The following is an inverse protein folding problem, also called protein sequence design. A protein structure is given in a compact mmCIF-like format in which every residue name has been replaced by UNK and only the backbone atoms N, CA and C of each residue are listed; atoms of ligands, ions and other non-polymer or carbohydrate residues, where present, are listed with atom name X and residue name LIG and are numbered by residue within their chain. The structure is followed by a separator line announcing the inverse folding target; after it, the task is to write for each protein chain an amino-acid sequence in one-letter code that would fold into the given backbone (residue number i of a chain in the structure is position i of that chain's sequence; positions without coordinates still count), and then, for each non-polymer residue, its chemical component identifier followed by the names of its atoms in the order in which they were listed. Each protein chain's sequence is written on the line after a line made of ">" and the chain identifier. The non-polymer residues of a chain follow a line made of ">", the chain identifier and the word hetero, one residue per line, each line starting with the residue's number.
data_IF_743936688759
#
_entry.id   IF_743936688759
#
_cell.length_a   1.000
_cell.length_b   1.000
_cell.length_c   1.000
_cell.angle_alpha   90.00
_cell.angle_beta   90.00
_cell.angle_gamma   90.00
#
_symmetry.space_group_name_H-M   'P 1'
#
loop_
_entity.id
_entity.type
_entity.pdbx_description
1 polymer ?
#
# COMPACT_ATOMS: atom_id res chain seq x y z
N UNK A 1 -16.50 1.45 -9.54
CA UNK A 1 -17.90 1.10 -9.25
C UNK A 1 -18.34 2.05 -7.93
N UNK A 2 -18.81 2.87 -7.51
CA UNK A 2 -19.07 3.53 -6.43
C UNK A 2 -20.60 4.18 -6.64
N UNK A 3 -21.60 3.44 -5.64
CA UNK A 3 -23.12 3.59 -5.77
C UNK A 3 -23.33 5.11 -4.78
N UNK A 4 -23.35 6.38 -5.96
CA UNK A 4 -23.65 7.08 -5.20
C UNK A 4 -25.08 7.65 -5.14
N UNK A 5 -25.40 8.17 -3.30
CA UNK A 5 -26.86 8.40 -3.18
C UNK A 5 -27.17 10.09 -3.72
N UNK A 6 -28.24 9.89 -4.41
CA UNK A 6 -29.21 11.22 -4.13
C UNK A 6 -29.05 11.69 -2.66
N UNK A 7 -28.66 12.65 -2.41
CA UNK A 7 -28.77 13.53 -1.63
C UNK A 7 -29.92 14.59 -1.76
N UNK A 8 -31.49 13.57 -2.03
CA UNK A 8 -32.72 14.74 -1.61
C UNK A 8 -32.97 14.24 -0.16
N UNK A 9 -33.27 15.30 0.67
CA UNK A 9 -33.58 15.37 1.86
C UNK A 9 -35.47 15.14 1.68
N UNK A 10 -36.02 14.87 0.71
CA UNK A 10 -37.47 14.93 0.74
C UNK A 10 -38.05 13.28 0.67
N UNK A 11 -38.46 13.20 1.90
CA UNK A 11 -39.37 11.91 1.44
C UNK A 11 -39.37 10.38 1.03
N UNK A 12 -38.91 9.67 1.44
CA UNK A 12 -39.64 8.58 0.95
C UNK A 12 -40.03 7.55 -0.17
N UNK A 13 -39.26 7.69 -1.12
CA UNK A 13 -38.79 6.77 -2.03
C UNK A 13 -37.36 6.10 -1.76
N UNK A 14 -38.10 4.43 -1.74
CA UNK A 14 -37.06 3.82 -1.51
C UNK A 14 -36.38 3.28 -3.22
N UNK A 15 -35.87 4.59 -3.77
CA UNK A 15 -35.10 4.11 -5.39
C UNK A 15 -33.87 2.87 -5.31
N UNK A 16 -33.86 1.98 -5.97
CA UNK A 16 -32.92 1.16 -6.48
C UNK A 16 -31.40 1.84 -6.41
N UNK A 17 -30.34 1.02 -5.46
CA UNK A 17 -29.20 1.54 -6.23
C UNK A 17 -28.39 1.87 -7.41
N UNK A 18 -28.53 3.33 -7.88
CA UNK A 18 -28.00 3.41 -8.74
C UNK A 18 -26.48 3.46 -9.19
N UNK A 19 -25.56 2.79 -10.20
CA UNK A 19 -24.35 2.70 -10.42
C UNK A 19 -23.53 3.91 -11.52
N UNK A 20 -22.57 4.48 -10.88
CA UNK A 20 -21.91 5.02 -12.15
C UNK A 20 -20.79 4.14 -12.71
N UNK A 21 -20.98 4.30 -14.18
CA UNK A 21 -19.17 3.52 -14.47
C UNK A 21 -18.50 4.56 -15.31
N UNK A 22 -17.60 4.32 -15.46
CA UNK A 22 -16.37 5.29 -16.66
C UNK A 22 -16.01 4.07 -17.26
N UNK A 23 -16.09 3.60 -18.99
CA UNK A 23 -15.66 2.82 -19.78
C UNK A 23 -14.20 3.45 -20.99
N UNK A 24 -13.66 3.18 -20.79
CA UNK A 24 -12.67 3.29 -21.89
C UNK A 24 -13.27 1.76 -23.38
N UNK A 25 -13.50 2.55 -24.49
CA UNK A 25 -14.02 1.86 -25.76
C UNK A 25 -12.99 2.01 -26.73
N UNK A 26 -12.59 0.91 -27.46
CA UNK A 26 -12.11 1.01 -28.92
C UNK A 26 -12.83 1.12 -30.19
N UNK A 27 -13.11 1.79 -30.60
CA UNK A 27 -13.95 2.25 -31.78
C UNK A 27 -13.32 2.34 -33.18
N UNK A 28 -13.93 1.08 -33.97
CA UNK A 28 -13.65 1.35 -35.87
C UNK A 28 -13.90 2.73 -36.19
N UNK A 29 -13.10 2.76 -37.19
CA UNK A 29 -13.08 4.18 -37.44
C UNK A 29 -14.80 4.94 -37.66
N UNK A 30 -15.17 3.78 -38.72
CA UNK A 30 -16.50 4.68 -39.05
C UNK A 30 -17.51 5.30 -38.30
N UNK A 31 -17.03 4.50 -37.18
CA UNK A 31 -17.88 4.89 -35.30
C UNK A 31 -17.26 6.01 -34.98
N UNK A 32 -16.30 5.77 -34.85
CA UNK A 32 -14.90 7.10 -34.22
C UNK A 32 -15.26 8.41 -35.23
N UNK A 33 -15.61 8.69 -36.04
CA UNK A 33 -16.12 9.77 -36.83
C UNK A 33 -17.16 10.65 -36.46
N UNK A 34 -18.13 9.39 -36.04
CA UNK A 34 -19.38 9.90 -35.28
C UNK A 34 -19.67 10.43 -34.08
N UNK A 35 -18.28 10.10 -33.31
CA UNK A 35 -18.20 10.30 -31.85
C UNK A 35 -17.63 11.41 -31.41
N UNK A 36 -18.83 12.84 -30.89
CA UNK A 36 -18.01 14.15 -30.73
C UNK A 36 -17.57 14.40 -29.18
N UNK A 37 -16.54 14.53 -28.86
CA UNK A 37 -15.91 14.89 -27.69
C UNK A 37 -16.77 15.97 -27.31
N UNK A 38 -16.96 15.44 -25.87
CA UNK A 38 -18.06 16.04 -24.90
C UNK A 38 -16.85 16.04 -23.24
N UNK A 39 -16.45 17.21 -22.98
CA UNK A 39 -15.54 17.62 -21.54
C UNK A 39 -16.17 17.07 -20.53
N UNK A 40 -15.51 16.01 -19.50
CA UNK A 40 -16.19 15.41 -18.83
C UNK A 40 -17.21 14.08 -19.02
N UNK A 41 -17.04 13.57 -19.81
CA UNK A 41 -18.42 12.98 -20.95
C UNK A 41 -17.68 11.91 -21.55
N UNK A 42 -17.05 12.35 -22.56
CA UNK A 42 -16.49 11.91 -23.69
C UNK A 42 -15.25 12.07 -23.82
N UNK A 43 -14.51 11.85 -23.28
CA UNK A 43 -13.14 12.13 -23.62
C UNK A 43 -12.58 10.97 -25.08
N UNK A 44 -11.52 11.71 -25.58
CA UNK A 44 -10.25 11.03 -26.64
C UNK A 44 -9.40 10.55 -25.46
N UNK A 45 -8.91 9.23 -25.99
CA UNK A 45 -7.86 8.66 -25.12
C UNK A 45 -6.63 8.57 -26.17
N UNK A 46 -5.82 8.95 -25.88
CA UNK A 46 -4.68 8.60 -26.83
C UNK A 46 -3.79 6.77 -26.24
N UNK A 47 -3.94 5.69 -27.32
CA UNK A 47 -3.85 4.78 -26.85
C UNK A 47 -2.14 4.44 -26.92
N UNK A 48 -2.01 4.34 -25.74
CA UNK A 48 -0.24 3.84 -25.35
C UNK A 48 -0.12 2.76 -25.37
N UNK A 49 0.97 2.16 -25.70
CA UNK A 49 1.05 0.16 -25.77
C UNK A 49 1.26 -0.04 -24.30
N UNK A 50 1.29 0.92 -23.37
CA UNK A 50 1.44 0.18 -21.55
C UNK A 50 -0.07 -0.12 -21.06
N UNK A 51 -0.68 0.17 -22.20
CA UNK A 51 -2.10 -0.18 -20.94
C UNK A 51 -2.64 -1.77 -21.10
N UNK A 52 -2.26 -2.47 -21.94
CA UNK A 52 -2.68 -3.89 -21.67
C UNK A 52 -1.71 -4.79 -21.71
N UNK A 53 -0.46 -4.73 -21.45
CA UNK A 53 0.46 -5.90 -20.98
C UNK A 53 0.15 -6.54 -19.30
N UNK A 54 -0.69 -7.44 -19.92
CA UNK A 54 -0.83 -8.87 -18.97
C UNK A 54 1.04 -8.89 -18.44
N UNK A 55 1.30 -8.41 -17.72
CA UNK A 55 3.05 -8.63 -16.67
C UNK A 55 2.44 -10.14 -16.60
N UNK A 56 3.04 -10.88 -16.11
CA UNK A 56 3.39 -12.20 -15.89
C UNK A 56 4.22 -11.66 -14.69
N UNK A 57 4.38 -12.87 -13.62
CA UNK A 57 4.49 -12.89 -12.43
C UNK A 57 6.11 -11.88 -11.79
N UNK A 58 6.81 -11.50 -12.81
CA UNK A 58 8.30 -11.16 -13.20
C UNK A 58 7.64 -9.40 -13.89
N UNK A 59 8.15 -8.30 -13.34
CA UNK A 59 7.92 -7.16 -14.02
C UNK A 59 9.32 -6.90 -14.83
N UNK A 60 8.80 -7.16 -16.02
CA UNK A 60 10.00 -6.98 -16.92
C UNK A 60 10.21 -5.31 -16.35
N UNK A 61 11.15 -4.58 -15.47
CA UNK A 61 11.38 -3.41 -15.14
C UNK A 61 12.91 -2.45 -16.31
N UNK A 62 13.43 -3.35 -16.78
CA UNK A 62 14.75 -2.87 -17.24
C UNK A 62 15.08 -3.69 -17.79
N UNK A 63 15.82 -3.07 -19.37
CA UNK A 63 15.94 -3.95 -20.85
C UNK A 63 17.22 -3.46 -20.51
N UNK A 64 17.95 -2.21 -20.01
CA UNK A 64 19.48 -1.16 -20.21
C UNK A 64 20.32 -2.29 -19.42
N UNK A 65 22.09 -2.61 -19.80
CA UNK A 65 22.75 -3.33 -19.28
C UNK A 65 23.33 -2.25 -18.50
N UNK A 66 23.73 -2.75 -16.91
CA UNK A 66 24.10 -2.41 -16.05
C UNK A 66 25.65 -1.79 -15.80
N UNK A 67 26.00 -0.84 -16.97
CA UNK A 67 27.55 -0.90 -17.11
C UNK A 67 28.06 0.80 -16.50
N UNK A 68 27.16 1.50 -15.95
CA UNK A 68 27.35 2.43 -15.02
C UNK A 68 26.24 2.65 -14.35
N UNK A 69 25.83 1.96 -13.60
CA UNK A 69 24.74 1.48 -12.01
C UNK A 69 25.24 2.75 -11.30
N UNK A 70 24.56 3.70 -11.09
CA UNK A 70 24.58 4.08 -9.88
C UNK A 70 23.91 2.82 -8.86
N UNK A 71 24.16 3.13 -7.37
CA UNK A 71 23.77 2.73 -6.10
C UNK A 71 22.81 3.28 -5.72
N UNK A 72 21.41 3.27 -5.32
CA UNK A 72 20.77 3.55 -4.08
C UNK A 72 20.68 3.00 -3.22
N UNK A 73 20.73 3.16 -1.49
CA UNK A 73 20.51 2.80 -0.37
C UNK A 73 18.93 3.41 -0.11
N UNK A 74 18.48 2.73 0.37
CA UNK A 74 17.31 2.49 0.59
C UNK A 74 16.79 2.08 2.00
N UNK A 75 16.43 3.29 2.73
CA UNK A 75 15.96 2.69 4.32
C UNK A 75 14.55 2.62 4.33
N UNK A 76 13.79 1.49 4.71
CA UNK A 76 12.17 1.14 4.91
C UNK A 76 12.57 0.24 3.89
N UNK A 77 11.70 -0.75 4.02
CA UNK A 77 10.81 -1.68 2.99
C UNK A 77 8.70 -1.18 3.11
N UNK A 78 8.65 -0.18 3.54
CA UNK A 78 7.52 0.00 3.55
C UNK A 78 7.15 -0.15 2.12
N UNK A 79 5.43 0.76 1.63
CA UNK A 79 4.82 1.36 0.17
C UNK A 79 6.32 2.27 -0.31
N UNK A 80 6.64 2.84 0.20
CA UNK A 80 7.79 4.17 -0.58
C UNK A 80 8.83 3.46 -0.42
N UNK A 81 9.59 3.05 0.07
CA UNK A 81 10.36 1.99 0.21
C UNK A 81 10.53 1.32 -0.98
N UNK A 82 9.93 0.20 -1.06
CA UNK A 82 9.79 -0.69 -2.56
C UNK A 82 8.76 0.07 -3.23
N UNK A 83 8.26 0.73 -3.64
CA UNK A 83 8.33 1.63 -5.04
C UNK A 83 9.69 2.20 -5.79
N UNK A 84 10.05 3.25 -4.95
CA UNK A 84 11.23 3.96 -4.99
C UNK A 84 12.37 2.45 -5.66
N UNK A 85 12.18 1.51 -4.77
CA UNK A 85 13.31 0.33 -5.14
C UNK A 85 12.91 -0.34 -6.76
N UNK A 86 11.80 -0.10 -7.04
CA UNK A 86 11.25 -1.00 -8.45
C UNK A 86 11.71 0.19 -9.62
N UNK A 87 11.35 1.47 -9.08
CA UNK A 87 11.77 2.82 -9.66
C UNK A 87 12.94 2.50 -9.93
N UNK A 88 14.21 2.75 -9.34
CA UNK A 88 15.57 2.67 -8.91
C UNK A 88 16.05 1.56 -9.85
N UNK A 89 15.57 0.19 -10.03
CA UNK A 89 15.72 -0.64 -10.64
C UNK A 89 15.37 -0.74 -12.05
N UNK A 90 13.84 0.06 -12.64
CA UNK A 90 13.47 0.30 -13.89
C UNK A 90 14.43 0.74 -14.02
N UNK A 91 15.05 2.33 -13.47
CA UNK A 91 15.79 3.14 -14.19
C UNK A 91 17.23 2.49 -14.83
N UNK A 92 17.53 1.39 -14.29
CA UNK A 92 18.96 0.34 -14.30
C UNK A 92 20.04 0.77 -13.53
N UNK A 93 19.44 0.73 -12.05
CA UNK A 93 20.29 1.32 -11.29
C UNK A 93 20.38 0.30 -10.34
N UNK A 94 21.33 0.10 -9.30
CA UNK A 94 21.50 -0.78 -8.63
C UNK A 94 20.78 -0.51 -6.80
N UNK A 95 19.97 -1.45 -6.41
CA UNK A 95 19.20 -0.84 -5.26
C UNK A 95 19.88 -2.22 -4.04
N UNK A 96 20.23 -1.62 -2.65
CA UNK A 96 19.96 -1.70 -1.65
C UNK A 96 19.16 -1.90 -0.52
N UNK A 97 18.11 -2.24 -0.12
CA UNK A 97 17.20 -1.77 0.87
C UNK A 97 17.42 -2.35 1.52
N UNK A 98 17.40 -1.62 2.74
CA UNK A 98 17.48 -1.84 4.53
C UNK A 98 16.20 -1.78 5.32
N UNK A 99 15.60 -2.88 6.20
CA UNK A 99 14.67 -3.04 7.09
C UNK A 99 14.86 -3.60 8.34
N UNK A 100 14.25 -3.11 9.21
CA UNK A 100 15.06 -3.32 10.60
C UNK A 100 14.11 -4.21 10.98
N UNK A 101 12.58 -4.64 10.74
CA UNK A 101 11.94 -5.45 10.78
C UNK A 101 11.98 -6.76 10.25
N UNK A 102 11.40 -7.68 9.86
CA UNK A 102 11.72 -8.99 9.29
C UNK A 102 11.16 -9.09 7.62
N UNK A 103 11.33 -10.03 6.92
CA UNK A 103 10.79 -10.36 6.14
C UNK A 103 8.98 -11.02 6.84
N UNK A 104 8.43 -11.05 5.82
CA UNK A 104 7.30 -10.85 6.13
C UNK A 104 6.47 -12.12 6.56
N UNK A 105 6.90 -13.36 5.81
CA UNK A 105 6.74 -14.43 6.90
C UNK A 105 7.16 -14.99 7.82
N UNK A 106 8.60 -14.69 8.80
CA UNK A 106 8.79 -14.42 9.44
C UNK A 106 8.22 -13.26 10.89
N UNK A 107 8.44 -12.12 10.11
CA UNK A 107 6.94 -11.14 10.70
C UNK A 107 5.68 -11.52 11.47
N UNK A 108 4.95 -12.50 10.47
CA UNK A 108 3.67 -13.01 10.86
C UNK A 108 4.08 -13.97 11.95
N UNK A 109 4.68 -14.55 12.41
CA UNK A 109 5.39 -15.53 13.64
C UNK A 109 5.08 -14.49 14.43
N UNK A 110 5.96 -13.12 14.45
CA UNK A 110 5.79 -12.10 15.74
C UNK A 110 4.92 -11.29 16.25
N UNK A 111 4.17 -11.20 14.67
CA UNK A 111 2.84 -10.58 15.06
C UNK A 111 1.67 -11.89 15.51
N UNK A 112 1.33 -13.27 15.50
CA UNK A 112 0.87 -13.97 16.20
C UNK A 112 1.40 -13.83 17.60
N UNK A 113 2.81 -13.98 17.50
CA UNK A 113 3.49 -14.11 19.29
C UNK A 113 2.88 -12.97 19.77
N UNK A 114 2.49 -11.60 19.24
CA UNK A 114 1.92 -10.30 20.00
C UNK A 114 0.68 -10.71 20.16
N UNK A 115 -0.45 -10.98 19.02
CA UNK A 115 -1.64 -11.12 19.38
C UNK A 115 -2.21 -12.35 20.41
N UNK A 116 -1.63 -13.33 20.38
CA UNK A 116 -2.16 -14.32 21.49
C UNK A 116 -1.15 -14.58 22.57
N UNK A 117 0.54 -14.08 22.61
CA UNK A 117 1.03 -14.66 23.74
C UNK A 117 1.37 -12.96 24.36
N UNK A 118 0.99 -11.71 24.05
CA UNK A 118 1.33 -10.67 24.36
C UNK A 118 2.96 -10.29 24.27
N UNK A 119 3.61 -10.98 23.67
CA UNK A 119 5.15 -10.85 23.26
C UNK A 119 5.18 -10.13 22.23
N UNK A 120 5.78 -8.82 21.97
CA UNK A 120 6.00 -7.90 21.37
C UNK A 120 7.74 -8.23 21.49
N UNK A 121 8.15 -8.10 19.54
CA UNK A 121 9.39 -7.86 19.21
C UNK A 121 9.22 -6.40 18.98
N UNK A 122 10.44 -5.28 19.43
CA UNK A 122 9.98 -3.89 18.92
C UNK A 122 10.64 -3.76 17.85
N UNK A 123 11.60 -4.96 17.00
CA UNK A 123 12.02 -4.53 16.03
C UNK A 123 11.32 -5.22 14.59
N UNK A 124 10.63 -6.21 14.88
CA UNK A 124 9.10 -7.10 14.17
C UNK A 124 7.61 -7.06 14.88
N UNK A 125 7.44 -6.01 14.35
CA UNK A 125 5.79 -5.83 14.96
C UNK A 125 4.60 -4.81 14.04
N UNK A 126 3.79 -4.41 14.05
CA UNK A 126 2.89 -4.07 13.13
C UNK A 126 3.80 -2.61 12.44
N UNK A 127 4.06 -1.84 13.04
CA UNK A 127 4.65 -0.85 12.36
C UNK A 127 6.20 -1.47 11.63
N UNK A 128 6.75 -2.27 12.11
CA UNK A 128 8.05 -2.30 11.36
C UNK A 128 8.42 -4.05 10.90
N UNK A 129 9.30 -3.97 9.67
CA UNK A 129 9.51 -5.31 8.83
C UNK A 129 8.53 -5.09 7.64
N UNK A 130 8.45 -5.81 6.64
CA UNK A 130 8.15 -5.81 5.09
C UNK A 130 6.86 -5.47 4.78
N UNK A 131 6.74 -4.61 4.51
CA UNK A 131 5.70 -3.65 3.73
C UNK A 131 4.94 -2.81 4.67
N UNK A 132 6.06 -2.79 5.68
CA UNK A 132 5.89 -1.53 6.99
C UNK A 132 4.46 -1.71 7.44
N UNK A 133 3.52 -0.21 7.79
CA UNK A 133 2.55 0.11 8.74
C UNK A 133 1.40 -0.57 7.79
N UNK A 134 1.66 -0.57 6.57
CA UNK A 134 0.66 -1.40 5.18
C UNK A 134 0.39 -2.89 5.78
N UNK A 135 1.32 -3.64 5.65
CA UNK A 135 0.64 -5.13 5.71
C UNK A 135 -0.22 -6.04 6.40
N UNK A 136 -0.54 -5.73 7.53
CA UNK A 136 -1.47 -6.30 8.91
C UNK A 136 -2.75 -4.86 8.66
N UNK A 137 -3.12 -4.43 7.25
CA UNK A 137 -4.33 -3.57 7.55
C UNK A 137 -5.52 -4.20 6.58
N UNK A 138 -6.18 -3.17 6.37
CA UNK A 138 -7.59 -3.72 5.64
C UNK A 138 -6.90 -3.34 4.14
N UNK A 139 -5.60 -2.98 3.71
CA UNK A 139 -5.11 -2.58 2.49
C UNK A 139 -6.10 -1.61 2.07
N UNK A 140 -6.77 -0.68 2.08
CA UNK A 140 -7.38 0.15 1.59
C UNK A 140 -6.44 1.45 0.64
N UNK A 141 -6.62 1.44 -0.35
CA UNK A 141 -6.01 1.91 -1.40
C UNK A 141 -6.68 4.15 -1.73
N UNK A 142 -6.08 4.45 -0.58
CA UNK A 142 -6.59 6.00 -1.03
C UNK A 142 -5.79 6.77 -1.33
N UNK A 143 -6.29 7.90 -2.16
CA UNK A 143 -5.29 9.12 -2.59
C UNK A 143 -5.73 10.52 -2.58
N UNK A 144 -5.43 11.11 -2.55
CA UNK A 144 -5.93 12.93 -2.53
C UNK A 144 -5.20 13.32 -3.89
N UNK A 145 -4.49 13.21 -4.72
CA UNK A 145 -4.16 13.74 -5.88
C UNK A 145 -4.48 13.81 -7.36
N UNK A 146 -5.91 12.54 -6.90
CA UNK A 146 -6.78 12.20 -8.31
C UNK A 146 -6.55 10.56 -7.97
N UNK A 147 -7.69 10.28 -8.23
CA UNK A 147 -7.88 8.56 -8.72
C UNK A 147 -7.31 7.95 -10.12
N UNK A 148 -7.61 8.66 -11.05
CA UNK A 148 -6.96 8.57 -12.67
C UNK A 148 -5.86 9.34 -13.01
N UNK A 149 -4.91 10.13 -12.31
CA UNK A 149 -3.67 10.71 -12.37
C UNK A 149 -2.67 9.26 -12.58
N UNK A 150 -1.90 9.54 -14.03
CA UNK A 150 -1.08 8.89 -14.48
C UNK A 150 -0.35 8.01 -13.38
N UNK A 151 0.24 8.70 -12.30
CA UNK A 151 0.76 8.42 -11.15
C UNK A 151 0.48 7.03 -10.38
N UNK A 152 -0.76 7.90 -10.01
CA UNK A 152 -1.61 6.32 -9.14
C UNK A 152 -2.09 4.98 -9.71
N UNK A 153 -2.21 5.67 -11.34
CA UNK A 153 -2.70 4.27 -12.27
C UNK A 153 -1.54 3.28 -12.68
N UNK A 154 -0.44 3.72 -12.39
CA UNK A 154 0.55 3.62 -12.17
C UNK A 154 0.98 2.20 -11.15
N UNK A 155 1.03 3.05 -9.86
CA UNK A 155 0.82 1.87 -8.79
C UNK A 155 -0.35 0.92 -8.66
N UNK A 156 -1.66 0.98 -8.97
CA UNK A 156 -2.54 0.03 -9.42
C UNK A 156 -2.11 -0.77 -9.92
N UNK A 157 -1.62 -0.59 -11.18
CA UNK A 157 -1.16 -1.75 -12.41
C UNK A 157 0.18 -2.32 -12.00
N UNK A 158 1.08 -1.65 -11.38
CA UNK A 158 2.42 -2.20 -10.45
C UNK A 158 1.47 -3.58 -9.07
N UNK A 159 0.87 -3.12 -9.00
CA UNK A 159 -0.05 -3.94 -7.71
C UNK A 159 -0.75 -5.24 -8.22
N UNK A 160 -1.23 -5.08 -9.50
CA UNK A 160 -2.31 -5.90 -10.34
C UNK A 160 -1.24 -7.06 -10.69
N UNK A 161 0.27 -6.32 -11.29
CA UNK A 161 1.29 -7.17 -11.91
C UNK A 161 1.52 -8.55 -10.87
N UNK A 162 1.41 -7.74 -9.19
CA UNK A 162 2.25 -8.16 -8.25
C UNK A 162 1.20 -9.40 -8.13
N UNK A 163 0.21 -9.33 -8.15
CA UNK A 163 -0.98 -10.37 -7.85
C UNK A 163 -2.24 -9.97 -6.83
N UNK A 164 -2.54 -8.10 -7.00
CA UNK A 164 -3.35 -7.83 -6.61
C UNK A 164 -4.85 -7.95 -7.72
N UNK A 165 -5.74 -8.27 -6.90
CA UNK A 165 -7.45 -8.13 -7.90
C UNK A 165 -7.10 -7.04 -9.15
N UNK A 166 -7.71 -7.15 -10.35
CA UNK A 166 -8.18 -6.13 -11.38
C UNK A 166 -8.98 -5.46 -11.27
N UNK A 167 -9.77 -5.32 -9.77
CA UNK A 167 -10.84 -5.43 -9.75
C UNK A 167 -10.73 -3.97 -9.03
N UNK A 168 -9.15 -3.86 -8.26
CA UNK A 168 -8.70 -2.33 -7.33
C UNK A 168 -8.62 -1.14 -9.04
N UNK A 169 -8.09 -1.82 -9.96
CA UNK A 169 -8.09 -0.34 -11.48
C UNK A 169 -9.70 0.41 -11.53
N UNK A 170 -10.62 -0.50 -11.18
CA UNK A 170 -11.73 0.27 -11.89
C UNK A 170 -12.97 0.52 -10.41
N UNK A 171 -12.64 -0.84 -9.25
CA UNK A 171 -13.68 -0.27 -7.96
C UNK A 171 -13.40 1.12 -7.07
N UNK A 172 -14.63 2.36 -7.00
CA UNK A 172 -14.35 3.12 -6.77
C UNK A 172 -13.63 3.16 -5.18
N UNK A 173 -13.63 2.77 -4.10
CA UNK A 173 -12.78 2.18 -3.10
C UNK A 173 -12.16 0.86 -2.64
N UNK A 174 -11.20 0.51 -3.31
CA UNK A 174 -10.73 -0.36 -3.59
C UNK A 174 -9.33 -0.56 -2.34
N UNK A 175 -9.66 -2.28 -1.87
CA UNK A 175 -9.44 -2.59 -1.25
C UNK A 175 -8.38 -4.00 -0.95
N UNK A 176 -6.98 -4.21 -0.73
CA UNK A 176 -6.51 -5.46 -1.09
C UNK A 176 -6.84 -6.60 0.06
N UNK A 177 -6.68 -6.26 0.93
CA UNK A 177 -7.25 -7.31 2.39
C UNK A 177 -5.96 -7.53 2.81
N UNK A 178 -5.48 -7.98 4.31
CA UNK A 178 -4.17 -8.56 4.98
C UNK A 178 -3.56 -9.85 3.83
N UNK A 179 -4.02 -10.87 3.76
CA UNK A 179 -3.64 -11.69 2.87
C UNK A 179 -3.03 -11.79 1.73
N UNK A 180 -3.68 -11.07 0.91
CA UNK A 180 -3.13 -10.82 -0.34
C UNK A 180 -2.05 -9.53 0.06
N UNK A 181 -1.82 -8.96 0.59
CA UNK A 181 -0.96 -7.96 0.95
C UNK A 181 0.57 -8.87 1.36
N UNK A 182 0.17 -9.73 2.07
CA UNK A 182 1.71 -10.77 2.54
C UNK A 182 2.24 -11.18 0.87
N UNK A 183 1.28 -12.07 0.09
CA UNK A 183 1.43 -12.61 -1.16
C UNK A 183 2.13 -11.32 -2.04
N UNK A 184 1.63 -10.29 -2.07
CA UNK A 184 1.94 -9.01 -3.10
C UNK A 184 3.29 -8.53 -2.86
N UNK A 185 3.68 -8.09 -1.26
CA UNK A 185 4.81 -7.86 -1.02
C UNK A 185 5.80 -8.97 -1.02
N UNK A 186 5.96 -10.04 -0.98
CA UNK A 186 7.26 -11.30 -1.00
C UNK A 186 7.03 -11.62 -2.94
N UNK A 187 5.88 -11.37 -3.40
CA UNK A 187 6.03 -11.29 -5.24
C UNK A 187 6.90 -10.10 -5.01
N UNK A 188 7.12 -8.34 -4.73
CA UNK A 188 7.42 -7.68 -5.36
C UNK A 188 9.11 -7.55 -4.44
N UNK A 189 9.54 -8.17 -3.45
CA UNK A 189 10.71 -8.50 -3.17
C UNK A 189 11.28 -9.69 -4.20
N UNK A 190 10.46 -10.61 -4.75
CA UNK A 190 11.37 -11.60 -4.97
C UNK A 190 11.59 -10.59 -6.85
N UNK A 191 10.74 -10.08 -6.92
CA UNK A 191 11.31 -9.48 -8.23
C UNK A 191 12.46 -8.12 -8.64
N UNK A 192 12.09 -7.95 -7.04
CA UNK A 192 13.16 -6.58 -6.86
C UNK A 192 14.98 -7.65 -7.03
N UNK A 193 14.72 -8.95 -5.90
CA UNK A 193 15.67 -9.72 -6.24
C UNK A 193 16.15 -10.51 -7.27
N UNK A 194 15.32 -10.68 -8.19
CA UNK A 194 15.84 -11.49 -9.79
C UNK A 194 16.07 -9.91 -10.31
N UNK A 195 15.78 -8.53 -10.28
CA UNK A 195 16.67 -7.72 -10.92
C UNK A 195 18.19 -7.10 -10.31
N UNK A 196 18.39 -8.33 -9.10
CA UNK A 196 19.80 -7.76 -8.49
C UNK A 196 19.79 -6.25 -7.41
N UNK A 197 18.76 -6.34 -7.33
CA UNK A 197 18.06 -5.77 -5.57
C UNK A 197 18.74 -6.03 -4.63
N UNK A 198 19.64 -6.16 -3.50
CA UNK A 198 19.73 -6.50 -2.04
C UNK A 198 18.62 -5.45 -1.48
N UNK A 199 17.61 -6.81 -0.49
CA UNK A 199 16.78 -6.51 0.29
C UNK A 199 17.23 -7.24 1.71
N UNK A 200 17.83 -6.19 2.32
CA UNK A 200 18.19 -7.09 4.20
C UNK A 200 17.45 -6.28 5.25
N UNK A 201 16.44 -7.86 5.61
CA UNK A 201 15.78 -8.02 6.80
C UNK A 201 16.55 -7.60 7.63
N UNK A 202 16.08 -7.20 9.35
CA UNK A 202 17.01 -7.37 10.68
C UNK A 202 17.75 -6.73 10.38
N UNK A 203 17.88 -5.20 9.66
CA UNK A 203 18.95 -4.69 9.34
C UNK A 203 18.54 -2.75 9.78
N UNK A 204 19.18 -2.15 11.06
CA UNK A 204 18.61 -1.17 11.06
C UNK A 204 19.67 -0.38 10.49
N UNK A 205 19.08 0.95 10.41
CA UNK A 205 19.93 2.21 10.13
C UNK A 205 20.35 2.93 11.18
N UNK A 206 21.92 2.83 11.58
CA UNK A 206 21.96 3.93 13.22
C UNK A 206 22.69 4.95 12.37
N UNK A 207 22.98 5.68 11.36
CA UNK A 207 23.14 7.04 10.87
C UNK A 207 23.71 7.43 9.37
N UNK A 208 23.29 8.64 8.94
CA UNK A 208 23.98 8.82 7.49
C UNK A 208 26.06 8.92 7.53
N UNK A 209 25.74 7.99 6.34
CA UNK A 209 27.53 8.55 6.12
C UNK A 209 27.29 9.77 5.21
N UNK A 210 28.29 10.77 5.54
CA UNK A 210 27.97 11.83 5.01
C UNK A 210 29.74 12.53 4.94
N UNK A 211 29.67 12.93 3.33
CA UNK A 211 31.10 13.10 3.05
C UNK A 211 31.04 14.52 1.77
N UNK A 212 31.62 15.52 2.36
CA UNK A 212 31.52 17.00 1.35
C UNK A 212 30.08 17.52 1.32
N UNK A 213 29.09 17.17 2.51
CA UNK A 213 27.87 17.76 2.81
C UNK A 213 27.08 16.59 2.03
N UNK A 214 27.26 15.50 1.05
CA UNK A 214 26.44 14.40 0.36
C UNK A 214 26.14 13.36 1.22
N UNK A 215 25.14 12.66 1.41
CA UNK A 215 25.30 11.24 1.82
C UNK A 215 25.45 10.33 1.15
N UNK A 216 26.68 9.71 1.47
CA UNK A 216 27.02 8.73 1.00
C UNK A 216 27.19 6.99 1.02
N UNK A 217 26.07 7.12 2.23
CA UNK A 217 25.86 5.59 2.55
C UNK A 217 25.38 6.09 4.01
N UNK A 218 25.34 4.51 4.67
CA UNK A 218 24.19 4.18 5.88
C UNK A 218 25.26 3.91 6.81
N UNK A 219 25.58 4.06 8.20
CA UNK A 219 25.73 2.99 8.96
C UNK A 219 24.93 2.05 9.46
N UNK A 220 24.58 0.74 9.36
CA UNK A 220 23.60 -0.42 9.89
C UNK A 220 23.97 -1.09 10.44
N UNK A 221 23.56 -1.42 11.69
CA UNK A 221 22.89 -2.13 12.50
C UNK A 221 22.19 -3.65 12.42
N UNK A 222 23.10 -4.85 11.86
CA UNK A 222 21.79 -6.17 11.95
C UNK A 222 21.87 -6.83 12.90
N UNK A 223 20.74 -7.69 12.89
CA UNK A 223 19.84 -8.17 14.43
C UNK A 223 20.85 -9.37 15.07
N UNK A 224 22.24 -9.07 14.63
CA UNK A 224 22.97 -9.95 15.62
C UNK A 224 23.97 -8.94 16.40
N UNK A 225 23.79 -7.65 16.40
CA UNK A 225 24.39 -6.76 16.66
C UNK A 225 25.55 -5.88 16.17
N UNK A 226 26.11 -6.93 15.06
CA UNK A 226 27.17 -6.29 14.10
C UNK A 226 26.89 -4.88 13.23
N UNK A 227 27.67 -4.18 13.55
CA UNK A 227 27.45 -2.40 12.75
C UNK A 227 28.44 -2.17 11.85
N UNK A 228 28.37 -1.99 9.87
CA UNK A 228 28.57 -2.13 9.25
C UNK A 228 28.41 -0.63 8.34
N UNK A 229 28.84 -0.51 7.47
CA UNK A 229 28.62 0.78 6.26
C UNK A 229 28.04 0.05 5.07
N UNK A 230 27.27 0.57 4.70
CA UNK A 230 26.52 0.57 3.23
C UNK A 230 26.75 1.40 2.27
N UNK A 231 27.41 1.98 1.39
CA UNK A 231 27.69 2.73 1.02
C UNK A 231 27.20 2.71 -0.62
N UNK A 232 26.32 4.52 -1.06
CA UNK A 232 25.96 4.44 -2.47
C UNK A 232 25.89 5.36 -2.85
N UNK A 233 25.74 6.14 -3.61
CA UNK A 233 25.72 7.22 -4.76
C UNK A 233 24.22 8.27 -4.09
N UNK A 234 23.34 7.35 -3.24
CA UNK A 234 22.44 8.43 -2.90
C UNK A 234 21.98 7.40 -1.99
N UNK A 235 20.73 7.77 -0.88
CA UNK A 235 19.98 7.52 -0.21
C UNK A 235 18.58 8.01 0.28
N UNK A 236 17.68 6.88 0.03
CA UNK A 236 16.55 7.67 0.36
C UNK A 236 15.92 6.88 1.40
N UNK A 237 15.54 8.15 2.29
CA UNK A 237 15.00 7.97 4.03
C UNK A 237 13.20 7.52 3.79
N UNK A 238 12.95 6.37 3.54
CA UNK A 238 11.60 5.65 3.76
C UNK A 238 11.09 5.06 4.89
N UNK A 239 12.03 5.47 6.37
CA UNK A 239 11.64 4.79 7.44
C UNK A 239 10.01 4.38 8.09
N UNK A 240 9.16 5.37 7.72
CA UNK A 240 7.57 5.36 8.17
C UNK A 240 7.51 6.35 9.53
N UNK A 241 6.34 7.16 10.17
CA UNK A 241 6.39 7.96 10.98
C UNK A 241 6.96 7.19 12.25
N UNK A 242 6.91 5.91 12.58
CA UNK A 242 7.27 5.43 13.74
C UNK A 242 8.68 5.54 13.96
N UNK A 243 9.66 5.77 13.38
CA UNK A 243 11.10 5.23 13.45
C UNK A 243 11.45 6.60 14.16
N UNK A 244 11.14 6.80 15.41
CA UNK A 244 11.37 7.72 15.84
C UNK A 244 12.86 7.65 16.76
N UNK A 245 13.64 6.67 16.65
CA UNK A 245 14.84 7.01 17.38
C UNK A 245 15.63 6.94 15.97
N UNK A 246 15.74 6.78 14.80
CA UNK A 246 15.93 7.37 13.60
C UNK A 246 16.03 8.82 13.43
N UNK A 247 14.86 9.12 13.93
CA UNK A 247 14.48 10.91 13.61
C UNK A 247 15.04 11.80 14.77
N UNK A 248 15.53 10.88 16.26
CA UNK A 248 16.69 11.37 17.08
C UNK A 248 17.42 11.69 16.51
N UNK A 249 18.54 10.99 15.67
CA UNK A 249 19.41 10.69 15.38
C UNK A 249 20.21 11.62 13.79
N UNK A 250 18.87 11.47 13.26
CA UNK A 250 18.55 12.75 12.15
C UNK A 250 18.90 14.19 12.92
N UNK A 251 18.21 14.07 13.66
CA UNK A 251 17.96 15.73 14.94
C UNK A 251 19.60 15.86 15.64
N UNK A 252 20.23 15.18 15.92
CA UNK A 252 21.24 14.57 16.56
C UNK A 252 22.34 15.33 15.34
N UNK A 253 22.47 14.61 14.10
CA UNK A 253 23.41 14.83 13.17
C UNK A 253 23.01 16.63 12.00
N UNK A 254 22.23 16.74 12.57
CA UNK A 254 21.70 18.33 12.23
C UNK A 254 20.98 18.27 11.06
N UNK A 255 20.35 17.30 10.79
CA UNK A 255 19.40 16.95 9.42
C UNK A 255 18.34 17.88 10.33
N UNK A 256 17.75 18.96 9.15
CA UNK A 256 16.54 20.01 9.99
C UNK A 256 15.06 19.15 9.42
N UNK A 257 15.11 19.20 10.66
CA UNK A 257 13.10 18.57 10.74
C UNK A 257 12.24 19.62 11.19
N UNK A 258 11.15 19.71 10.77
CA UNK A 258 9.94 20.28 11.10
C UNK A 258 9.44 19.90 11.82
N UNK A 259 8.59 20.11 13.14
CA UNK A 259 7.26 20.08 13.92
C UNK A 259 6.26 19.36 12.79
N UNK A 260 5.35 18.92 13.02
CA UNK A 260 4.00 18.56 11.91
C UNK A 260 3.21 18.33 12.73
N UNK A 261 1.59 19.23 13.15
CA UNK A 261 0.71 18.87 13.78
C UNK A 261 -0.04 17.06 13.24
N UNK A 262 -0.42 16.23 13.78
CA UNK A 262 -1.37 15.29 13.58
C UNK A 262 -2.25 14.99 14.51
N UNK A 263 -3.21 14.19 13.79
CA UNK A 263 -4.22 13.54 14.81
C UNK A 263 -4.16 12.86 15.88
N UNK A 264 -4.99 12.70 17.03
CA UNK A 264 -4.79 12.06 17.81
C UNK A 264 -6.79 11.31 18.75
N UNK A 265 -6.62 10.46 19.07
CA UNK A 265 -8.04 10.65 19.32
C UNK A 265 -8.20 8.77 20.02
N UNK A 266 -9.44 8.29 20.04
CA UNK A 266 -9.93 6.86 20.33
C UNK A 266 -10.68 6.04 19.41
N UNK A 267 -9.71 4.65 18.98
CA UNK A 267 -10.50 3.94 18.43
C UNK A 267 -11.85 3.28 18.85
N UNK A 268 -13.41 3.42 18.09
CA UNK A 268 -14.46 3.70 18.24
C UNK A 268 -15.52 2.57 17.60
N UNK A 269 -15.82 1.67 18.76
CA UNK A 269 -16.40 0.28 17.53
C UNK A 269 -17.81 0.32 17.87
N UNK A 270 -18.75 0.16 16.80
CA UNK A 270 -20.23 0.04 16.83
C UNK A 270 -20.53 -1.31 16.48
N UNK A 271 -21.60 -2.33 16.55
CA UNK A 271 -21.72 -3.40 15.36
C UNK A 271 -22.06 -2.86 14.27
N UNK A 272 -21.43 -4.03 13.47
CA UNK A 272 -21.46 -3.91 12.31
C UNK A 272 -23.16 -3.66 11.75
N UNK A 273 -23.57 -4.50 12.03
CA UNK A 273 -25.45 -4.15 11.45
C UNK A 273 -26.10 -3.04 12.27
N UNK A 274 -25.77 -2.38 13.22
CA UNK A 274 -26.31 -1.09 13.07
C UNK A 274 -25.90 -0.26 12.16
N UNK A 275 -24.45 -0.08 11.82
CA UNK A 275 -23.88 0.62 10.66
C UNK A 275 -24.18 0.42 9.68
N UNK A 276 -24.94 -1.03 8.98
CA UNK A 276 -25.41 -1.60 7.93
C UNK A 276 -26.83 -0.87 8.02
N UNK A 277 -27.96 -0.38 8.81
CA UNK A 277 -29.15 0.01 9.10
C UNK A 277 -28.76 1.49 8.66
N UNK A 278 -27.65 2.42 9.35
CA UNK A 278 -28.16 3.70 9.02
C UNK A 278 -27.48 4.26 7.78
N UNK A 279 -26.77 3.22 7.30
CA UNK A 279 -25.91 3.81 5.76
C UNK A 279 -26.56 2.91 4.59
N UNK A 280 -27.67 1.89 5.00
CA UNK A 280 -28.08 1.16 3.22
C UNK A 280 -29.87 0.97 4.04
N UNK A 281 -30.44 1.13 5.22
CA UNK A 281 -31.61 1.29 5.26
C UNK A 281 -32.43 -0.30 5.00
N UNK A 282 -33.47 -0.57 4.33
CA UNK A 282 -33.92 -1.62 3.80
C UNK A 282 -32.91 -2.01 2.51
N UNK A 283 -31.81 -2.03 2.82
CA UNK A 283 -30.74 -2.77 1.71
C UNK A 283 -29.53 -3.25 3.34
N UNK A 284 -29.89 -2.96 4.16
CA UNK A 284 -29.03 -3.62 5.32
C UNK A 284 -28.43 -4.70 5.19
N UNK A 285 -29.75 -5.63 5.10
CA UNK A 285 -29.16 -7.35 5.03
C UNK A 285 -28.70 -7.78 3.82
N UNK A 286 -28.40 -7.20 2.60
CA UNK A 286 -27.76 -7.74 1.79
C UNK A 286 -26.59 -6.94 1.15
N UNK A 287 -26.02 -6.39 2.65
CA UNK A 287 -24.50 -5.48 2.15
C UNK A 287 -23.66 -6.86 2.58
N UNK A 288 -22.52 -6.91 1.27
CA UNK A 288 -22.06 -8.29 1.30
C UNK A 288 -20.29 -8.13 1.13
N UNK A 289 -19.93 -8.74 1.98
CA UNK A 289 -18.23 -8.74 2.51
C UNK A 289 -17.43 -9.99 1.54
N UNK A 290 -17.01 -10.09 0.91
CA UNK A 290 -16.53 -11.14 -0.21
C UNK A 290 -18.12 -12.01 -0.92
N UNK A 291 -18.18 -13.66 -0.37
CA UNK A 291 -19.13 -14.00 -0.86
C UNK A 291 -20.09 -13.98 0.39
N UNK A 292 -20.31 -13.53 1.29
CA UNK A 292 -21.34 -13.59 2.46
C UNK A 292 -21.82 -12.25 2.49
N UNK A 293 -23.31 -11.94 3.67
CA UNK A 293 -23.35 -10.75 4.10
C UNK A 293 -21.96 -10.10 5.14
N UNK A 294 -22.42 -8.83 5.35
CA UNK A 294 -21.03 -8.44 5.90
C UNK A 294 -21.59 -8.70 7.51
N UNK A 295 -22.46 -8.59 8.09
CA UNK A 295 -23.25 -9.08 9.06
C UNK A 295 -22.89 -10.56 9.74
N UNK A 296 -23.24 -11.56 8.62
CA UNK A 296 -22.88 -12.85 9.10
C UNK A 296 -20.91 -13.25 9.27
N UNK A 297 -20.33 -12.54 8.24
CA UNK A 297 -18.40 -12.50 8.47
C UNK A 297 -18.16 -11.93 9.59
N UNK A 298 -18.94 -10.82 9.99
CA UNK A 298 -18.45 -10.29 11.60
C UNK A 298 -19.11 -10.66 12.50
N UNK A 299 -20.09 -11.53 12.43
CA UNK A 299 -20.43 -12.58 13.77
C UNK A 299 -19.32 -13.93 13.81
N UNK A 300 -19.15 -14.31 12.56
CA UNK A 300 -17.96 -15.37 12.53
C UNK A 300 -16.80 -15.16 13.30
N UNK A 301 -16.42 -13.69 13.06
CA UNK A 301 -15.24 -13.01 13.52
C UNK A 301 -15.43 -12.92 15.23
N UNK A 302 -16.57 -12.26 15.54
CA UNK A 302 -16.65 -11.56 16.74
C UNK A 302 -18.01 -12.16 16.93
N UNK A 303 -18.07 -13.48 17.63
CA UNK A 303 -19.36 -14.00 17.76
C UNK A 303 -19.51 -13.21 19.19
N UNK A 304 -21.31 -13.13 19.09
CA UNK A 304 -21.21 -12.44 20.68
C UNK A 304 -21.65 -13.15 21.33
N UNK A 305 -21.27 -12.91 22.87
CA UNK A 305 -21.49 -14.33 23.86
C UNK A 305 -22.95 -14.35 23.95
N UNK A 306 -23.17 -15.68 24.75
CA UNK A 306 -24.68 -15.88 25.08
C UNK A 306 -25.24 -15.26 25.78
N UNK A 307 -24.19 -14.33 27.08
CA UNK A 307 -24.58 -13.55 27.86
C UNK A 307 -24.38 -12.21 27.66
N UNK A 308 -25.70 -11.24 27.20
CA UNK A 308 -25.82 -10.21 26.59
C UNK A 308 -26.83 -9.64 28.06
N UNK A 309 -27.08 -9.82 29.25
CA UNK A 309 -27.86 -9.09 30.38
C UNK A 309 -26.68 -8.32 30.38
N UNK A 310 -25.76 -7.66 30.04
CA UNK A 310 -24.62 -6.47 30.41
C UNK A 310 -25.12 -5.22 29.99
N UNK A 311 -26.00 -5.48 29.12
CA UNK A 311 -26.74 -3.95 28.43
C UNK A 311 -27.60 -3.48 28.88
N UNK A 312 -28.61 -3.87 29.83
CA UNK A 312 -29.64 -3.03 30.03
C UNK A 312 -29.79 -1.96 30.76
#
# INVERSE_FOLDING_TARGET
>A
IVGERSHEEDGLREEEPRFSYVVDVRLGKPLASRVKYENGKVERLELTDSNFAAAGPLLPLSSKPIRDAKTVVIVGAGPAGYFAALEVVAAGHRCVVLERGQGVERRGKDIGALMHRKMLNPESNLCYGEGGAGTWSDGKLTTRIGRNSEDVRHVLELLVALGAPSEILVSGKPHLGTDRLVRILKAMRLSLQSQGAEVLFGTRMEDLVVKGGKAVGVMARSGNGELFEVRGDAVILAPGHSARDLYGRLLDAGVHLVPKGFAVGFRVEHPQALINKIRYRSFAGSVRTGKRTTDAENLKANPVPEDSSVFE
#
